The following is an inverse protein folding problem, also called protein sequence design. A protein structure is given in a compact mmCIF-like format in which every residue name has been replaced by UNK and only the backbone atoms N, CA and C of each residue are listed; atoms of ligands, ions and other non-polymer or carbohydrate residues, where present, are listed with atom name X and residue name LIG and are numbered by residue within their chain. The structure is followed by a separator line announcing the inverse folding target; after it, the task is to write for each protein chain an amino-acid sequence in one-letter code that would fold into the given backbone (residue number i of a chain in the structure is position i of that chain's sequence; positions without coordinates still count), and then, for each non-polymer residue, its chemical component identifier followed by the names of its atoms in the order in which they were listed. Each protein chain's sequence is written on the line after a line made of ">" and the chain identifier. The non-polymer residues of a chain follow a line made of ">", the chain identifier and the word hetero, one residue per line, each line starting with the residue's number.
data_IF_781996754061
#
_entry.id   IF_781996754061
#
_cell.length_a   1.000
_cell.length_b   1.000
_cell.length_c   1.000
_cell.angle_alpha   90.00
_cell.angle_beta   90.00
_cell.angle_gamma   90.00
#
_symmetry.space_group_name_H-M   'P 1'
#
loop_
_entity.id
_entity.type
_entity.pdbx_description
1 polymer ?
#
# COMPACT_ATOMS: atom_id res chain seq x y z
N UNK A 1 12.45 -11.23 19.90
CA UNK A 1 11.63 -11.21 18.34
C UNK A 1 12.70 -10.98 17.17
N UNK A 2 13.74 -11.64 16.19
CA UNK A 2 14.56 -11.93 15.13
C UNK A 2 13.72 -11.14 14.09
N UNK A 3 14.68 -10.02 13.87
CA UNK A 3 14.40 -9.22 12.57
C UNK A 3 12.98 -10.01 11.58
N UNK A 4 14.03 -11.05 11.35
CA UNK A 4 13.24 -12.34 10.20
C UNK A 4 11.83 -12.21 10.54
N UNK A 5 11.42 -12.63 12.03
CA UNK A 5 9.87 -12.70 12.42
C UNK A 5 8.82 -11.84 12.50
N UNK A 6 9.71 -10.93 12.69
CA UNK A 6 9.26 -9.38 12.52
C UNK A 6 9.06 -8.98 10.95
N UNK A 7 9.66 -9.13 10.02
CA UNK A 7 9.58 -9.00 8.45
C UNK A 7 8.40 -9.38 7.99
N UNK A 8 8.19 -10.60 8.62
CA UNK A 8 7.41 -11.69 8.31
C UNK A 8 5.72 -11.02 8.98
N UNK A 9 6.09 -10.89 9.67
CA UNK A 9 4.60 -10.31 11.04
C UNK A 9 4.09 -9.21 9.91
N UNK A 10 5.08 -8.23 9.80
CA UNK A 10 4.57 -7.18 8.73
C UNK A 10 4.02 -7.31 7.38
N UNK A 11 4.73 -8.34 6.88
CA UNK A 11 3.93 -8.57 5.56
C UNK A 11 2.93 -9.18 5.67
N UNK A 12 2.40 -10.01 6.67
CA UNK A 12 1.25 -10.77 7.34
C UNK A 12 0.68 -9.47 7.33
N UNK A 13 0.71 -8.49 7.62
CA UNK A 13 -0.16 -7.26 8.17
C UNK A 13 -0.56 -6.86 7.00
N UNK A 14 0.24 -6.24 6.08
CA UNK A 14 0.36 -5.82 4.52
C UNK A 14 -0.79 -6.51 3.75
N UNK A 15 -0.57 -7.94 3.83
CA UNK A 15 -1.96 -8.96 3.26
C UNK A 15 -2.91 -8.66 3.61
N UNK A 16 -3.25 -8.92 5.00
CA UNK A 16 -4.22 -8.59 5.59
C UNK A 16 -5.18 -6.83 5.37
N UNK A 17 -4.04 -6.11 5.49
CA UNK A 17 -4.58 -4.66 4.85
C UNK A 17 -4.99 -4.67 3.36
N UNK A 18 -4.19 -5.72 2.52
CA UNK A 18 -4.96 -5.53 1.27
C UNK A 18 -5.93 -6.06 0.87
N UNK A 19 -6.32 -7.26 2.17
CA UNK A 19 -7.70 -7.65 1.98
C UNK A 19 -8.93 -6.85 2.32
N UNK A 20 -8.68 -5.79 3.68
CA UNK A 20 -9.64 -4.87 3.44
C UNK A 20 -9.77 -4.06 3.01
N UNK A 21 -8.62 -3.60 1.49
CA UNK A 21 -8.63 -2.92 1.10
C UNK A 21 -9.69 -3.53 -0.30
N UNK A 22 -9.77 -4.81 -0.39
CA UNK A 22 -10.61 -5.12 -1.52
C UNK A 22 -11.96 -4.92 -1.09
N UNK A 23 -12.28 -4.71 -0.04
CA UNK A 23 -13.68 -4.75 1.22
C UNK A 23 -14.05 -3.20 0.59
N UNK A 24 -13.49 -2.34 0.01
CA UNK A 24 -13.86 -0.75 -0.61
C UNK A 24 -14.71 -0.91 -1.53
N UNK A 25 -14.35 -2.06 -2.32
CA UNK A 25 -14.97 -2.15 -3.86
C UNK A 25 -16.32 -2.38 -4.13
N UNK A 26 -16.76 -3.91 -3.35
CA UNK A 26 -17.83 -4.08 -3.18
C UNK A 26 -18.62 -3.44 -2.04
N UNK A 27 -17.99 -2.41 -1.42
CA UNK A 27 -19.14 -1.68 -0.56
C UNK A 27 -19.50 -0.33 -0.87
N UNK A 28 -18.71 0.10 -2.39
CA UNK A 28 -18.80 1.46 -2.99
C UNK A 28 -19.86 1.18 -4.00
N UNK A 29 -20.09 -0.24 -4.34
CA UNK A 29 -21.03 -0.96 -5.13
C UNK A 29 -22.71 -1.39 -3.90
N UNK A 30 -22.76 -1.36 -3.23
CA UNK A 30 -23.54 -1.71 -2.43
C UNK A 30 -24.42 -0.61 -1.66
N UNK A 31 -23.64 0.30 -1.47
CA UNK A 31 -23.70 1.24 -0.25
C UNK A 31 -23.17 2.81 -0.87
N UNK A 32 -23.08 2.86 -2.09
CA UNK A 32 -22.59 3.93 -2.72
C UNK A 32 -21.04 4.31 -1.92
N UNK A 33 -20.50 5.40 -3.26
CA UNK A 33 -19.56 6.16 -3.41
C UNK A 33 -19.23 6.48 -1.90
N UNK A 34 -18.41 6.71 -1.34
CA UNK A 34 -17.85 8.04 0.13
C UNK A 34 -19.43 7.06 1.09
N UNK A 35 -19.48 6.05 0.77
CA UNK A 35 -20.27 5.44 2.73
C UNK A 35 -19.39 4.80 3.39
N UNK A 36 -19.87 5.32 4.54
CA UNK A 36 -19.26 4.77 5.84
C UNK A 36 -18.53 3.22 5.82
N UNK A 37 -19.23 2.27 4.84
CA UNK A 37 -18.84 0.99 5.20
C UNK A 37 -17.70 1.11 3.89
N UNK A 38 -17.56 1.54 3.19
CA UNK A 38 -15.94 2.26 2.20
C UNK A 38 -15.22 2.88 2.90
N UNK A 39 -15.48 3.71 3.71
CA UNK A 39 -14.47 4.71 4.25
C UNK A 39 -13.89 4.31 5.66
N UNK A 40 -14.75 2.85 6.53
CA UNK A 40 -14.21 2.46 7.31
C UNK A 40 -13.23 1.35 6.72
N UNK A 41 -13.54 0.35 5.32
CA UNK A 41 -12.17 -0.52 4.92
C UNK A 41 -11.48 0.43 4.85
N UNK A 42 -11.23 1.65 3.73
CA UNK A 42 -10.56 2.54 3.52
C UNK A 42 -9.20 2.86 4.68
N UNK A 43 -10.36 3.13 5.68
CA UNK A 43 -9.18 3.27 6.98
C UNK A 43 -8.39 1.72 7.56
N UNK A 44 -9.26 1.03 7.79
CA UNK A 44 -8.76 0.10 8.65
C UNK A 44 -7.24 -0.49 7.36
N UNK A 45 -7.39 -0.77 6.22
CA UNK A 45 -6.86 -0.99 5.23
C UNK A 45 -5.58 -0.07 5.41
N UNK A 46 -5.28 1.26 5.39
CA UNK A 46 -4.42 2.00 4.80
C UNK A 46 -3.62 2.02 6.38
N UNK A 47 -3.96 1.77 7.83
CA UNK A 47 -3.58 1.88 8.58
C UNK A 47 -2.88 0.44 8.45
N UNK A 48 -3.12 -0.76 7.80
CA UNK A 48 -2.57 -2.45 8.45
C UNK A 48 -1.45 -1.91 6.83
N UNK A 49 -1.61 -0.92 6.04
CA UNK A 49 -0.65 -0.93 4.82
C UNK A 49 0.57 -0.21 5.14
N UNK A 50 0.33 1.17 6.17
CA UNK A 50 1.78 1.33 6.76
C UNK A 50 2.16 0.81 7.54
N UNK A 51 1.78 0.06 8.26
CA UNK A 51 2.78 -1.24 8.93
C UNK A 51 3.21 -2.23 8.35
N UNK A 52 2.71 -2.52 7.24
CA UNK A 52 2.66 -3.58 6.15
C UNK A 52 3.84 -3.51 4.81
N UNK A 53 3.73 -2.39 5.12
CA UNK A 53 4.84 -1.60 3.97
C UNK A 53 6.19 -1.37 4.44
N UNK A 54 6.67 -1.10 5.64
CA UNK A 54 7.48 -1.36 6.18
C UNK A 54 7.90 -2.83 6.11
N UNK A 55 7.06 -3.73 6.37
CA UNK A 55 7.38 -5.17 6.14
C UNK A 55 7.89 -5.64 4.69
N UNK A 56 7.41 -4.96 3.74
CA UNK A 56 7.48 -5.27 2.55
C UNK A 56 9.16 -4.35 2.25
N UNK A 57 9.47 -3.35 2.46
CA UNK A 57 10.55 -2.61 2.42
C UNK A 57 11.65 -3.48 3.26
N UNK A 58 11.48 -3.80 4.23
CA UNK A 58 12.71 -4.55 4.70
C UNK A 58 13.18 -5.98 4.02
N UNK A 59 12.32 -6.47 4.01
CA UNK A 59 12.65 -7.59 2.82
C UNK A 59 13.55 -7.45 2.00
N UNK A 60 13.48 -6.18 1.30
CA UNK A 60 14.46 -5.65 0.24
C UNK A 60 15.19 -4.53 0.71
N UNK A 61 15.38 -4.55 1.88
CA UNK A 61 16.48 -3.76 2.39
C UNK A 61 17.78 -3.29 1.69
N UNK A 62 18.39 -4.63 1.53
CA UNK A 62 19.88 -4.74 1.20
C UNK A 62 20.08 -4.89 -0.16
N UNK A 63 19.20 -4.95 -1.00
CA UNK A 63 19.23 -4.60 -2.57
C UNK A 63 18.40 -3.25 -3.12
N UNK A 64 17.33 -2.68 -2.78
CA UNK A 64 16.63 -1.49 -2.95
C UNK A 64 17.86 -0.40 -2.79
N UNK A 65 18.84 -0.45 -1.74
CA UNK A 65 19.54 0.83 -1.87
C UNK A 65 18.98 2.35 -1.20
N UNK A 66 19.56 3.68 -1.44
CA UNK A 66 18.99 4.58 -1.04
C UNK A 66 17.73 5.20 -1.90
N UNK A 67 17.23 4.72 -3.13
CA UNK A 67 16.54 5.16 -3.93
C UNK A 67 15.04 4.36 -3.37
N UNK A 68 15.52 2.82 -2.47
CA UNK A 68 14.18 2.16 -2.21
C UNK A 68 13.83 2.89 -0.97
N UNK A 69 14.60 3.20 -0.14
CA UNK A 69 14.16 4.02 1.14
C UNK A 69 13.52 5.32 0.91
N UNK A 70 13.75 6.37 -0.41
CA UNK A 70 13.16 6.98 -0.35
C UNK A 70 11.39 6.85 -1.15
N UNK A 71 11.77 6.04 -2.06
CA UNK A 71 9.93 5.27 -2.55
C UNK A 71 9.72 5.16 -1.33
N UNK A 72 9.89 4.12 -0.37
CA UNK A 72 9.31 4.07 1.13
C UNK A 72 8.68 5.00 1.70
N UNK A 73 9.89 6.11 1.82
CA UNK A 73 9.36 7.00 2.72
C UNK A 73 7.63 8.03 2.25
N UNK A 74 8.15 8.11 0.91
CA UNK A 74 6.88 8.64 -0.04
C UNK A 74 6.06 8.12 0.54
N UNK A 75 5.86 6.75 0.06
CA UNK A 75 4.80 6.14 -0.45
C UNK A 75 4.15 5.93 1.58
N UNK A 76 4.90 6.02 2.43
CA UNK A 76 4.28 5.77 3.77
C UNK A 76 3.87 7.51 3.99
N UNK A 77 4.81 7.91 3.49
CA UNK A 77 3.97 9.47 3.94
C UNK A 77 2.48 9.59 3.35
N UNK A 78 2.58 9.67 1.83
CA UNK A 78 1.07 9.01 1.09
C UNK A 78 0.26 8.41 1.81
N UNK A 79 0.21 7.49 2.11
CA UNK A 79 -0.66 6.02 3.36
C UNK A 79 -1.27 6.61 4.40
N UNK A 80 -0.67 7.32 5.29
CA UNK A 80 -0.78 8.23 6.05
C UNK A 80 -1.63 9.16 5.80
N UNK A 81 -1.38 10.50 5.23
CA UNK A 81 -1.94 11.39 4.89
C UNK A 81 -3.40 11.00 3.94
N UNK A 82 -3.50 9.46 3.21
CA UNK A 82 -4.83 9.54 2.53
C UNK A 82 -5.49 9.00 3.89
N UNK A 83 -4.29 8.09 5.25
CA UNK A 83 -5.50 7.62 5.93
C UNK A 83 -6.08 8.91 7.31
N UNK A 84 -5.33 10.18 7.28
CA UNK A 84 -6.27 11.48 7.56
C UNK A 84 -7.20 11.90 7.08
N UNK A 85 -7.10 11.59 5.73
CA UNK A 85 -7.79 12.36 4.26
C UNK A 85 -9.42 11.54 5.14
N UNK A 86 -9.09 9.98 5.10
CA UNK A 86 -10.12 9.18 4.93
C UNK A 86 -11.15 9.32 6.47
N UNK A 87 -9.99 9.55 7.45
CA UNK A 87 -10.75 10.06 8.88
C UNK A 87 -11.34 11.49 9.25
N UNK A 88 -11.28 12.53 8.26
CA UNK A 88 -11.81 13.52 7.88
C UNK A 88 -13.02 13.42 7.42
N UNK A 89 -13.27 13.07 6.19
CA UNK A 89 -14.22 11.82 5.69
C UNK A 89 -15.31 11.64 6.49
N UNK A 90 -14.76 10.81 7.22
CA UNK A 90 -15.66 9.84 8.40
C UNK A 90 -16.59 11.08 8.95
N UNK A 91 -15.84 12.38 9.39
CA UNK A 91 -16.19 13.20 10.74
C UNK A 91 -17.02 14.32 9.78
N UNK A 92 -17.23 13.90 8.05
CA UNK A 92 -18.22 14.63 7.75
C UNK A 92 -17.38 16.36 7.45
N UNK A 93 -15.61 16.08 7.72
CA UNK A 93 -15.18 17.62 6.99
C UNK A 93 -14.90 17.18 5.59
N UNK A 94 -14.88 18.08 5.12
CA UNK A 94 -14.73 18.06 3.10
C UNK A 94 -12.95 18.07 3.47
N UNK A 95 -12.22 17.00 2.68
CA UNK A 95 -11.04 16.86 2.49
C UNK A 95 -9.82 17.70 1.84
N UNK A 96 -11.08 18.84 0.67
CA UNK A 96 -10.63 19.89 0.17
C UNK A 96 -10.51 21.18 1.04
N UNK A 97 -10.52 21.21 2.17
CA UNK A 97 -10.47 22.28 3.07
C UNK A 97 -9.75 22.58 3.46
N UNK A 98 -8.51 21.31 3.30
CA UNK A 98 -7.00 21.27 3.65
C UNK A 98 -6.38 22.12 2.67
N UNK A 99 -6.65 22.40 2.45
CA UNK A 99 -5.95 23.08 1.09
C UNK A 99 -4.64 22.61 0.71
N UNK A 100 -3.13 23.05 1.06
CA UNK A 100 -2.01 22.80 0.97
C UNK A 100 -1.75 21.41 1.48
N UNK A 101 -2.26 20.59 2.57
CA UNK A 101 -2.19 19.40 3.15
C UNK A 101 -2.47 18.01 1.98
N UNK A 102 -3.99 18.90 1.38
CA UNK A 102 -4.20 17.58 0.38
C UNK A 102 -3.84 17.27 -0.60
N UNK A 103 -2.67 18.82 -1.26
CA UNK A 103 -2.10 18.45 -2.60
C UNK A 103 -0.76 17.99 -2.05
N UNK A 104 -0.25 17.91 -0.99
CA UNK A 104 0.69 17.21 -0.62
C UNK A 104 0.31 15.47 -0.46
N UNK A 105 -1.02 15.37 0.18
CA UNK A 105 -1.37 13.92 0.10
C UNK A 105 -1.51 13.49 -1.20
N UNK A 106 -2.29 13.64 -2.13
CA UNK A 106 -1.85 13.11 -4.09
C UNK A 106 -1.10 13.64 -4.00
N UNK A 107 -0.18 14.44 -3.88
CA UNK A 107 1.54 14.15 -4.74
C UNK A 107 2.07 12.96 -4.07
N UNK A 108 2.09 12.98 -2.62
CA UNK A 108 3.23 12.02 -2.32
C UNK A 108 2.45 10.58 -2.83
N UNK A 109 1.20 10.52 -2.07
CA UNK A 109 0.28 9.32 -2.65
C UNK A 109 1.04 9.25 -4.13
N UNK A 110 0.63 10.03 -5.07
CA UNK A 110 0.89 8.91 -6.61
C UNK A 110 2.17 8.94 -6.62
N UNK A 111 3.47 9.59 -6.17
CA UNK A 111 4.79 9.44 -6.43
C UNK A 111 4.96 8.34 -5.60
N UNK A 112 4.51 7.67 -4.48
CA UNK A 112 4.68 6.81 -4.05
C UNK A 112 4.33 5.84 -4.21
N UNK A 113 3.23 5.25 -4.81
CA UNK A 113 2.65 4.57 -5.65
C UNK A 113 3.15 4.25 -6.97
N UNK A 114 3.86 5.10 -7.36
CA UNK A 114 4.85 5.18 -8.80
C UNK A 114 5.97 4.29 -8.14
N UNK A 115 6.69 5.29 -7.29
CA UNK A 115 8.25 5.01 -7.06
C UNK A 115 8.68 3.48 -6.56
N UNK A 116 7.51 3.15 -5.53
CA UNK A 116 8.06 2.08 -4.74
C UNK A 116 7.79 0.63 -5.64
N UNK A 117 6.46 0.68 -5.85
CA UNK A 117 6.97 -0.86 -7.47
C UNK A 117 8.27 -0.54 -7.96
N UNK A 118 8.28 0.43 -9.10
CA UNK A 118 9.67 0.90 -9.58
C UNK A 118 10.71 -0.05 -8.77
N UNK A 119 11.36 0.77 -7.90
CA UNK A 119 12.30 0.52 -7.07
C UNK A 119 11.86 -0.93 -6.39
N UNK A 120 10.85 -1.80 -6.24
CA UNK A 120 10.60 -2.91 -5.77
C UNK A 120 11.24 -3.96 -6.94
N UNK A 121 10.77 -3.37 -8.53
CA UNK A 121 11.16 -4.07 -9.65
C UNK A 121 12.47 -4.27 -9.87
N UNK A 122 13.66 -2.98 -9.56
CA UNK A 122 14.62 -2.93 -9.43
C UNK A 122 15.61 -3.72 -8.60
N UNK A 123 14.71 -3.88 -7.82
CA UNK A 123 15.47 -5.05 -5.97
C UNK A 123 15.17 -6.12 -6.90
N UNK A 124 14.45 -6.50 -7.27
CA UNK A 124 14.68 -7.98 -7.55
C UNK A 124 13.71 -9.15 -7.19
N UNK A 125 13.95 -8.32 -5.84
CA UNK A 125 13.05 -9.29 -4.72
C UNK A 125 11.87 -9.75 -4.47
N UNK A 126 10.83 -8.94 -4.75
CA UNK A 126 9.58 -9.62 -4.58
C UNK A 126 9.14 -9.71 -6.38
N UNK A 127 7.88 -10.37 -6.08
CA UNK A 127 7.12 -10.65 -7.33
C UNK A 127 6.44 -9.52 -8.31
N UNK A 128 7.01 -9.69 -9.90
CA UNK A 128 6.71 -8.77 -10.55
C UNK A 128 5.29 -8.39 -10.96
N UNK A 129 4.60 -9.26 -10.99
CA UNK A 129 3.07 -8.89 -10.88
C UNK A 129 2.22 -8.33 -10.29
N UNK A 130 2.28 -7.69 -8.51
CA UNK A 130 1.65 -7.19 -7.97
C UNK A 130 2.70 -5.42 -7.78
N UNK A 131 3.93 -5.62 -8.72
CA UNK A 131 4.52 -4.46 -8.89
C UNK A 131 3.88 -3.88 -10.26
N UNK A 132 3.37 -4.72 -10.83
CA UNK A 132 3.12 -3.92 -12.40
C UNK A 132 1.30 -3.18 -12.34
N UNK A 133 0.43 -4.42 -11.30
CA UNK A 133 -0.61 -4.26 -10.65
C UNK A 133 -0.37 -2.67 -10.29
N UNK A 134 0.34 -2.64 -8.93
CA UNK A 134 -0.21 -1.14 -8.69
C UNK A 134 0.13 -0.14 -10.04
N UNK A 135 1.33 -0.16 -10.72
CA UNK A 135 1.24 1.03 -11.90
C UNK A 135 0.58 0.98 -12.87
N UNK A 136 -0.67 -0.35 -12.74
CA UNK A 136 -1.50 -0.04 -13.74
C UNK A 136 -2.55 0.92 -13.22
N UNK A 137 -2.78 0.28 -12.38
CA UNK A 137 -3.60 0.96 -11.01
C UNK A 137 -3.78 1.94 -11.55
N UNK A 138 -2.66 3.15 -11.39
CA UNK A 138 -2.22 4.38 -11.13
C UNK A 138 -2.92 5.10 -12.60
N UNK A 139 -2.60 4.45 -13.97
CA UNK A 139 -3.94 4.58 -15.14
C UNK A 139 -5.28 4.32 -15.16
N UNK A 140 -5.71 3.26 -14.88
CA UNK A 140 -6.88 2.63 -14.23
C UNK A 140 -7.83 3.74 -13.59
N UNK A 141 -6.95 4.27 -12.34
CA UNK A 141 -7.51 5.54 -11.83
C UNK A 141 -8.20 6.70 -12.60
N UNK A 142 -7.68 6.97 -13.46
CA UNK A 142 -8.14 8.30 -14.62
C UNK A 142 -9.03 8.08 -15.40
N UNK A 143 -9.35 7.02 -15.50
CA UNK A 143 -10.88 6.31 -16.34
C UNK A 143 -12.11 6.15 -15.17
N UNK A 144 -12.59 7.58 -15.53
CA UNK A 144 -14.12 7.63 -14.47
C UNK A 144 -15.06 6.36 -14.57
N UNK A 145 -14.81 6.06 -15.08
CA UNK A 145 -15.77 4.24 -14.83
C UNK A 145 -15.34 3.29 -14.48
N UNK A 146 -13.86 3.04 -14.44
CA UNK A 146 -12.77 2.07 -13.27
C UNK A 146 -12.38 2.63 -11.84
N UNK A 147 -13.07 4.01 -11.89
CA UNK A 147 -12.40 4.21 -10.76
C UNK A 147 -12.40 3.01 -9.25
N UNK A 148 -13.41 2.81 -9.02
CA UNK A 148 -13.95 1.65 -8.19
C UNK A 148 -13.19 0.54 -8.07
N UNK A 149 -12.36 0.25 -9.26
CA UNK A 149 -12.05 -1.20 -9.61
C UNK A 149 -10.23 -0.92 -9.09
N UNK A 150 -9.58 0.65 -8.46
CA UNK A 150 -9.13 0.98 -8.15
C UNK A 150 -8.59 0.29 -6.52
N UNK A 151 -9.22 0.47 -5.84
CA UNK A 151 -9.00 -0.12 -4.80
C UNK A 151 -8.75 -1.79 -4.60
N UNK A 152 -9.42 -2.39 -5.49
CA UNK A 152 -9.71 -3.63 -6.02
C UNK A 152 -7.75 -4.30 -5.92
N UNK A 153 -7.17 -3.14 -7.21
CA UNK A 153 -5.91 -3.50 -7.94
C UNK A 153 -4.87 -3.52 -6.96
N UNK A 154 -5.17 -2.55 -5.72
CA UNK A 154 -3.76 -1.85 -4.50
C UNK A 154 -4.36 -3.12 -3.83
N UNK A 155 -5.65 -3.50 -3.42
CA UNK A 155 -5.33 -4.77 -2.25
C UNK A 155 -4.71 -5.99 -3.15
N UNK A 156 -5.20 -6.19 -4.09
CA UNK A 156 -4.62 -7.50 -4.82
C UNK A 156 -2.70 -7.43 -4.79
N UNK A 157 -2.22 -6.27 -5.08
CA UNK A 157 -1.00 -5.88 -5.01
C UNK A 157 -0.24 -6.50 -3.71
N UNK A 158 -0.91 -5.53 -2.34
CA UNK A 158 -0.36 -6.15 -1.43
C UNK A 158 -0.50 -7.12 -0.85
N UNK A 159 -1.61 -8.02 -1.10
CA UNK A 159 -1.67 -9.38 -0.79
C UNK A 159 -0.65 -9.86 -1.85
N UNK A 160 -0.41 -10.34 -2.93
CA UNK A 160 0.99 -10.58 -3.71
C UNK A 160 2.33 -10.71 -3.00
N UNK A 161 2.38 -9.31 -2.72
CA UNK A 161 3.30 -8.77 -2.27
C UNK A 161 3.57 -9.28 -0.48
N UNK A 162 2.67 -9.13 0.11
CA UNK A 162 2.77 -9.64 1.12
C UNK A 162 2.86 -11.37 1.36
N UNK A 163 2.26 -11.53 0.91
CA UNK A 163 2.14 -13.01 0.93
C UNK A 163 3.30 -13.94 0.22
N UNK A 164 3.98 -12.97 -0.47
CA UNK A 164 5.62 -13.43 -0.98
C UNK A 164 6.63 -13.36 0.02
N UNK A 165 6.59 -12.34 0.63
CA UNK A 165 7.26 -12.35 1.99
C UNK A 165 7.10 -13.11 3.07
N UNK A 166 5.25 -13.46 2.92
CA UNK A 166 5.44 -14.50 4.59
C UNK A 166 5.74 -15.67 4.19
N UNK A 167 5.40 -15.96 3.19
CA UNK A 167 5.79 -17.40 2.58
C UNK A 167 7.27 -17.61 2.23
N UNK A 168 8.04 -16.68 2.01
CA UNK A 168 9.44 -17.24 1.71
C UNK A 168 9.85 -17.28 2.92
N UNK A 169 10.90 -18.64 3.24
CA UNK A 169 11.67 -19.63 3.78
C UNK A 169 12.78 -18.85 3.40
N UNK A 170 13.31 -17.84 4.62
CA UNK A 170 14.06 -16.70 4.60
C UNK A 170 15.27 -17.82 4.22
N UNK A 171 16.39 -17.47 3.21
CA UNK A 171 17.83 -18.01 2.99
C UNK A 171 18.38 -17.76 4.67
N UNK A 172 18.74 -18.44 5.52
CA UNK A 172 20.26 -18.59 6.16
C UNK A 172 20.96 -17.22 5.42
N UNK A 173 21.43 -16.48 6.11
CA UNK A 173 22.84 -15.31 6.22
C UNK A 173 23.66 -16.82 5.79
N UNK A 174 24.64 -16.58 4.70
CA UNK A 174 25.68 -17.51 4.47
C UNK A 174 26.93 -17.31 5.18
N UNK A 175 26.64 -16.79 6.42
CA UNK A 175 28.21 -16.79 7.13
C UNK A 175 27.92 -17.40 8.17
N UNK A 176 27.48 -18.61 8.41
CA UNK A 176 26.90 -19.68 9.63
C UNK A 176 27.49 -20.71 8.54
N UNK A 177 28.49 -20.97 7.89
CA UNK A 177 28.65 -22.52 6.83
C UNK A 177 30.60 -22.18 6.90
#
# INVERSE_FOLDING_TARGET
>A
MTIERAVRWFAFVAMVGGIVRLGMTPSSYIWGGDSNQELICAFIANILMVFGTFGLYLAQVKEAGKFGFISFAIMELGLILVTCTVWSSMLHVSPWDWGIVKAFEISSGMLGLLLFPIANLKARVLPKWPNFTLIIMLAVGVIPMFEKIVALLWGAAYIGMGYAVWSSKLKKPKYEQ
#
